data_IF_901140532654
#
_entry.id   IF_901140532654
#
_cell.length_a   1.000
_cell.length_b   1.000
_cell.length_c   1.000
_cell.angle_alpha   90.00
_cell.angle_beta   90.00
_cell.angle_gamma   90.00
#
_symmetry.space_group_name_H-M   'P 1'
#
loop_
_entity.id
_entity.type
_entity.pdbx_description
1 polymer ?
#
# COMPACT_ATOMS: atom_id res chain seq x y z
N UNK A 1 -4.58 24.75 0.77
CA UNK A 1 -6.01 24.10 0.88
C UNK A 1 -6.41 22.75 1.08
N UNK A 2 -8.15 22.24 1.26
CA UNK A 2 -8.62 21.52 1.72
C UNK A 2 -8.08 20.33 1.46
N UNK A 3 -8.25 20.26 0.42
CA UNK A 3 -7.57 18.84 -0.69
C UNK A 3 -6.20 18.83 -0.56
N UNK A 4 -5.39 19.22 -0.29
CA UNK A 4 -3.55 18.81 -0.07
C UNK A 4 -3.52 18.16 1.56
N UNK A 5 -4.29 18.48 2.01
CA UNK A 5 -4.28 17.92 3.49
C UNK A 5 -4.99 16.33 4.03
N UNK A 6 -6.28 16.08 2.60
CA UNK A 6 -6.85 15.08 2.67
C UNK A 6 -5.87 13.67 1.88
N UNK A 7 -4.97 14.61 0.55
CA UNK A 7 -4.29 13.61 0.15
C UNK A 7 -3.02 13.02 0.85
N UNK A 8 -2.08 14.58 2.08
CA UNK A 8 -1.40 13.94 2.51
C UNK A 8 -1.89 12.93 3.72
N UNK A 9 -3.05 12.91 4.37
CA UNK A 9 -3.69 11.50 5.42
C UNK A 9 -3.67 10.11 4.78
N UNK A 10 -4.11 10.40 3.23
CA UNK A 10 -4.28 9.09 2.78
C UNK A 10 -2.96 8.41 2.20
N UNK A 11 -1.79 9.55 1.79
CA UNK A 11 -0.86 8.87 1.72
C UNK A 11 0.25 8.26 2.79
N UNK A 12 -0.11 8.93 4.40
CA UNK A 12 0.16 8.49 5.80
C UNK A 12 -0.36 7.47 5.80
N UNK A 13 -1.85 7.45 5.93
CA UNK A 13 -2.46 5.70 5.56
C UNK A 13 -1.90 4.57 5.12
N UNK A 14 -1.61 4.82 3.97
CA UNK A 14 -1.48 4.10 2.82
C UNK A 14 0.83 3.52 3.29
N UNK A 15 1.24 4.58 3.88
CA UNK A 15 2.72 4.13 4.53
C UNK A 15 2.54 3.32 5.72
N UNK A 16 1.67 3.50 6.34
CA UNK A 16 1.47 2.82 7.74
C UNK A 16 1.30 1.45 7.46
N UNK A 17 0.27 1.32 6.54
CA UNK A 17 -0.43 -0.09 6.22
C UNK A 17 0.85 -0.60 5.45
N UNK A 18 1.82 -0.27 4.18
CA UNK A 18 3.16 -0.78 3.94
C UNK A 18 3.89 -1.09 4.91
N UNK A 19 4.27 -0.28 6.10
CA UNK A 19 4.82 -0.48 7.24
C UNK A 19 4.48 -1.36 7.81
N UNK A 20 3.17 -1.79 8.03
CA UNK A 20 2.70 -2.72 9.21
C UNK A 20 2.99 -4.20 7.98
N UNK A 21 2.61 -4.38 7.49
CA UNK A 21 2.53 -5.67 6.21
C UNK A 21 4.30 -6.12 6.94
N UNK A 22 5.08 -5.16 6.52
CA UNK A 22 6.55 -5.40 6.69
C UNK A 22 7.40 -5.61 7.71
N UNK A 23 6.75 -4.82 8.89
CA UNK A 23 6.80 -5.40 10.36
C UNK A 23 6.17 -6.89 11.06
N UNK A 24 5.24 -7.38 10.28
CA UNK A 24 4.48 -8.51 10.50
C UNK A 24 5.23 -9.93 10.03
N UNK A 25 5.93 -10.25 10.33
CA UNK A 25 6.18 -11.87 9.69
C UNK A 25 5.00 -12.28 9.43
N UNK A 26 4.21 -12.99 10.28
CA UNK A 26 3.13 -13.25 9.39
C UNK A 26 2.06 -13.10 8.11
N UNK A 27 1.93 -11.98 8.42
CA UNK A 27 1.53 -10.94 6.75
C UNK A 27 2.35 -10.40 5.45
N UNK A 28 3.25 -10.92 5.91
CA UNK A 28 4.71 -10.68 5.30
C UNK A 28 4.84 -11.87 4.04
N UNK A 29 4.37 -13.00 5.40
CA UNK A 29 4.90 -14.25 4.06
C UNK A 29 3.28 -14.85 3.42
N UNK A 30 2.25 -14.04 3.94
CA UNK A 30 0.57 -14.14 3.74
C UNK A 30 1.24 -13.31 2.34
N UNK A 31 1.58 -12.06 2.14
CA UNK A 31 1.31 -11.51 0.81
C UNK A 31 2.37 -12.09 -0.13
N UNK A 32 3.53 -12.78 -0.15
CA UNK A 32 4.82 -13.55 -1.04
C UNK A 32 4.07 -14.76 -1.37
N UNK A 33 2.60 -15.58 -0.32
CA UNK A 33 2.22 -16.83 -0.55
C UNK A 33 1.04 -16.50 -2.03
N UNK A 34 0.29 -15.32 -1.68
CA UNK A 34 -0.72 -14.65 -2.54
C UNK A 34 -0.01 -14.21 -3.79
N UNK A 35 1.17 -13.64 -3.93
CA UNK A 35 1.62 -13.35 -4.84
C UNK A 35 1.79 -14.81 -5.93
N UNK A 36 2.73 -15.88 -4.93
CA UNK A 36 2.79 -17.12 -5.63
C UNK A 36 1.92 -17.64 -6.17
N UNK A 37 0.37 -17.58 -5.52
CA UNK A 37 -0.18 -18.37 -6.34
C UNK A 37 -1.21 -17.30 -7.28
N UNK A 38 -1.29 -16.47 -7.34
CA UNK A 38 -1.63 -15.58 -8.63
C UNK A 38 -0.37 -15.98 -9.64
N UNK A 39 0.93 -16.08 -9.35
CA UNK A 39 1.88 -16.55 -10.70
C UNK A 39 2.91 -15.53 -10.67
N UNK A 40 2.28 -14.53 -9.90
CA UNK A 40 3.28 -12.83 -10.16
C UNK A 40 4.90 -12.81 -9.17
N UNK A 41 5.89 -12.64 -9.74
CA UNK A 41 6.79 -12.25 -8.89
C UNK A 41 6.91 -11.30 -7.94
N UNK A 42 6.87 -11.62 -7.02
CA UNK A 42 6.73 -11.14 -5.27
C UNK A 42 7.41 -9.62 -5.42
N UNK A 43 6.43 -8.50 -5.02
CA UNK A 43 7.22 -7.16 -4.79
C UNK A 43 6.59 -7.15 -3.70
N UNK A 44 8.10 -6.17 -2.98
CA UNK A 44 7.88 -5.61 -1.72
C UNK A 44 7.26 -4.07 -1.39
N UNK A 45 6.25 -4.38 -0.43
CA UNK A 45 5.72 -2.79 -0.21
C UNK A 45 6.89 -1.76 -0.06
N UNK A 46 7.54 -0.91 -0.16
CA UNK A 46 8.39 -0.27 0.00
C UNK A 46 7.78 0.75 0.99
N UNK A 47 9.05 1.48 1.76
CA UNK A 47 8.81 2.48 2.30
C UNK A 47 9.60 3.77 1.96
N UNK A 48 8.77 4.85 1.97
CA UNK A 48 9.47 6.21 1.34
C UNK A 48 10.64 6.24 1.66
N UNK A 49 11.59 6.18 1.39
CA UNK A 49 13.16 6.61 1.48
C UNK A 49 13.31 7.96 1.41
N UNK A 50 13.60 8.93 2.84
CA UNK A 50 13.22 9.86 2.44
C UNK A 50 14.87 10.99 1.84
N UNK A 51 15.96 9.87 1.89
CA UNK A 51 16.87 10.96 0.89
C UNK A 51 16.36 10.75 -0.66
N UNK A 52 15.35 10.99 -1.34
CA UNK A 52 14.85 10.82 -2.71
C UNK A 52 14.17 11.73 -2.58
N UNK A 53 13.83 12.62 -3.59
CA UNK A 53 13.34 13.40 -3.77
C UNK A 53 11.75 13.29 -4.22
N UNK A 54 11.63 12.27 -4.59
CA UNK A 54 10.26 11.59 -5.02
C UNK A 54 9.84 10.04 -4.84
N UNK A 55 10.56 9.67 -3.35
CA UNK A 55 10.15 8.41 -2.76
C UNK A 55 8.59 8.16 -2.28
N UNK A 56 7.70 9.73 -2.14
CA UNK A 56 6.47 9.29 -1.87
C UNK A 56 5.75 8.88 -3.16
N UNK A 57 6.10 9.29 -4.35
CA UNK A 57 5.76 9.20 -5.49
C UNK A 57 6.50 7.20 -6.12
N UNK A 58 7.28 6.87 -5.53
CA UNK A 58 8.21 5.90 -5.98
C UNK A 58 6.81 4.48 -4.95
N UNK A 59 6.26 5.02 -3.51
CA UNK A 59 5.63 4.25 -2.85
C UNK A 59 4.57 4.37 -3.32
N UNK A 60 3.74 4.98 -3.72
CA UNK A 60 2.34 5.25 -4.40
C UNK A 60 1.93 4.23 -5.49
N UNK A 61 2.59 4.09 -6.75
CA UNK A 61 3.52 4.23 -7.88
C UNK A 61 3.23 2.22 -7.82
N UNK A 62 4.42 1.93 -6.56
CA UNK A 62 4.64 0.57 -6.13
C UNK A 62 3.49 0.08 -5.75
N UNK A 63 2.97 0.44 -4.45
CA UNK A 63 1.35 0.14 -3.65
C UNK A 63 0.30 0.23 -4.79
N UNK A 64 0.51 0.65 -5.90
CA UNK A 64 -0.79 0.60 -7.23
C UNK A 64 -0.44 -0.72 -7.45
N UNK A 65 0.89 -1.00 -8.07
CA UNK A 65 0.86 -2.02 -9.05
C UNK A 65 0.81 -3.72 -8.35
N UNK A 66 0.59 -3.44 -6.53
CA UNK A 66 0.31 -4.68 -5.76
C UNK A 66 -0.95 -4.11 -5.05
N UNK A 67 -2.02 -3.79 -5.26
CA UNK A 67 -3.16 -3.20 -4.87
C UNK A 67 -4.23 -4.58 -5.11
N UNK A 68 -3.97 -4.81 -6.13
CA UNK A 68 -4.93 -6.35 -5.97
C UNK A 68 -4.43 -7.43 -4.93
N UNK A 69 -3.01 -7.60 -5.08
CA UNK A 69 -2.04 -8.64 -4.21
C UNK A 69 -2.50 -8.34 -2.98
N UNK A 70 -2.55 -7.00 -2.31
CA UNK A 70 -2.89 -6.77 -0.78
C UNK A 70 -4.51 -6.49 -1.02
N UNK A 71 -5.61 -6.23 -1.42
CA UNK A 71 -6.76 -6.61 -1.36
C UNK A 71 -6.96 -8.00 -1.02
N UNK A 72 -6.38 -8.73 -1.78
CA UNK A 72 -6.55 -10.31 -1.49
C UNK A 72 -6.17 -10.52 0.07
N UNK A 73 -5.16 -10.32 0.48
CA UNK A 73 -4.69 -9.90 1.61
C UNK A 73 -5.37 -9.44 2.77
N UNK A 74 -6.01 -8.19 2.38
CA UNK A 74 -7.36 -7.38 3.42
C UNK A 74 -8.47 -8.42 3.21
N UNK A 75 -9.12 -9.05 2.29
CA UNK A 75 -10.01 -9.57 2.12
C UNK A 75 -10.02 -11.23 3.13
N UNK A 76 -8.32 -11.75 3.26
CA UNK A 76 -8.04 -13.06 4.05
C UNK A 76 -8.06 -12.58 5.87
N UNK A 77 -7.53 -11.43 5.67
CA UNK A 77 -7.38 -11.02 6.74
C UNK A 77 -8.39 -9.52 7.31
N UNK A 78 -9.46 -9.47 7.43
CA UNK A 78 -10.36 -8.29 8.02
C UNK A 78 -9.94 -7.24 9.18
N UNK A 79 -9.27 -7.61 9.83
CA UNK A 79 -8.11 -6.36 10.69
C UNK A 79 -7.61 -5.70 10.03
N UNK A 80 -7.54 -5.86 8.65
CA UNK A 80 -6.65 -4.60 8.24
C UNK A 80 -6.96 -3.75 7.46
N UNK A 81 -9.14 -3.79 7.29
CA UNK A 81 -9.45 -2.62 6.75
C UNK A 81 -9.62 -1.28 7.06
N UNK A 82 -9.23 -1.35 8.52
CA UNK A 82 -9.07 0.46 8.80
C UNK A 82 -8.04 0.64 8.38
N UNK A 83 -7.05 -0.09 8.42
CA UNK A 83 -5.65 0.11 8.15
C UNK A 83 -4.82 0.56 6.46
N UNK A 84 -6.28 0.12 5.67
CA UNK A 84 -5.99 0.13 4.13
C UNK A 84 -6.63 1.23 3.46
N UNK A 85 -6.28 1.51 2.43
CA UNK A 85 -7.32 2.43 1.99
C UNK A 85 -8.46 2.00 1.21
N UNK A 86 -9.75 2.77 1.48
CA UNK A 86 -10.80 2.85 0.76
C UNK A 86 -10.76 3.39 -0.67
N UNK A 87 -11.85 3.43 -1.41
CA UNK A 87 -11.95 3.55 -2.73
C UNK A 87 -11.61 5.17 -2.96
N UNK A 88 -12.26 5.64 -2.01
CA UNK A 88 -12.35 7.30 -2.42
C UNK A 88 -10.71 7.55 -1.84
N UNK A 89 -10.28 7.09 -0.74
CA UNK A 89 -8.66 7.56 -0.07
C UNK A 89 -7.86 6.65 -1.37
N UNK A 90 -8.16 5.88 -2.64
CA UNK A 90 -7.49 5.79 -3.60
C UNK A 90 -7.46 6.74 -4.50
N UNK A 91 -8.46 7.11 -4.52
CA UNK A 91 -8.99 8.24 -5.45
C UNK A 91 -8.17 9.63 -5.41
N UNK A 92 -8.15 10.07 -3.97
CA UNK A 92 -7.42 10.95 -3.79
C UNK A 92 -5.89 11.00 -3.94
N UNK A 93 -5.16 9.79 -3.47
CA UNK A 93 -3.97 9.90 -4.01
C UNK A 93 -3.54 9.28 -5.82
N UNK A 94 -4.61 8.74 -6.51
CA UNK A 94 -4.41 8.27 -7.87
C UNK A 94 -4.10 10.01 -8.57
N UNK A 95 -2.67 10.66 -8.33
CA UNK A 95 -2.58 12.13 -9.10
C UNK A 95 -2.18 10.87 -10.88
N UNK A 96 -3.04 11.19 -11.61
CA UNK A 96 -2.86 10.34 -13.05
C UNK A 96 -1.16 10.02 -13.11
N UNK A 97 -1.29 8.82 -12.75
CA UNK A 97 -0.01 8.43 -13.93
C UNK A 97 0.02 8.37 -15.25
#
# INVERSE_FOLDING_TARGET
SEGMKIAVSSITKLRNFASYIRKSQPLFEDLKRIFQTNGRPFLVPDLDVPTRWNSTYIMIEKMFRICEMTDDLVEDNPTLKDRYLNDNEWDEINVSI
#
